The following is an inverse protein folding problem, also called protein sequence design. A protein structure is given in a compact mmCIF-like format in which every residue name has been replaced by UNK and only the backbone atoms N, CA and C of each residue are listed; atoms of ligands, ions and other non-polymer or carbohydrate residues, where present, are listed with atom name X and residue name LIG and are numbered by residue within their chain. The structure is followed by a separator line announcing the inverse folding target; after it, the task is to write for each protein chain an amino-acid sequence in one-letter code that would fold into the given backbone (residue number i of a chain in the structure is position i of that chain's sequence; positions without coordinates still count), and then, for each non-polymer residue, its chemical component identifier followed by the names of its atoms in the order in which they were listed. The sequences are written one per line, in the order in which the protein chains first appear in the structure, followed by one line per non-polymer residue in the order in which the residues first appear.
data_IF_636686189873
#
_entry.id   IF_636686189873
#
_cell.length_a   1.000
_cell.length_b   1.000
_cell.length_c   1.000
_cell.angle_alpha   90.00
_cell.angle_beta   90.00
_cell.angle_gamma   90.00
#
_symmetry.space_group_name_H-M   'P 1'
#
loop_
_entity.id
_entity.type
_entity.pdbx_description
1 polymer ?
#
# COMPACT_ATOMS: atom_id res chain seq x y z
N UNK A 1 67.94 8.29 -50.13
CA UNK A 1 66.90 9.19 -49.97
C UNK A 1 65.30 8.08 -50.65
N UNK A 2 64.89 7.80 -50.15
CA UNK A 2 63.71 8.00 -48.99
C UNK A 2 63.17 6.90 -48.39
N UNK A 3 62.59 6.43 -47.42
CA UNK A 3 61.84 5.36 -47.18
C UNK A 3 60.32 5.60 -46.83
N UNK A 4 59.28 5.39 -47.80
CA UNK A 4 57.90 5.41 -47.81
C UNK A 4 57.22 4.95 -46.26
N UNK A 5 56.77 6.22 -45.76
CA UNK A 5 56.00 6.38 -44.57
C UNK A 5 54.61 5.85 -44.75
N UNK A 6 54.82 4.68 -43.97
CA UNK A 6 53.62 3.80 -43.52
C UNK A 6 52.31 4.94 -42.44
N UNK A 7 51.01 4.62 -43.24
CA UNK A 7 50.51 6.15 -42.43
C UNK A 7 48.89 4.64 -41.65
N UNK A 8 48.95 4.93 -40.52
CA UNK A 8 48.34 3.74 -39.52
C UNK A 8 47.07 5.05 -39.43
N UNK A 9 45.98 4.56 -39.77
CA UNK A 9 44.84 5.31 -39.24
C UNK A 9 44.61 5.35 -37.77
N UNK A 10 44.08 6.79 -37.07
CA UNK A 10 44.64 6.62 -35.75
C UNK A 10 43.60 5.95 -35.49
N UNK A 11 43.62 5.13 -33.88
CA UNK A 11 42.22 4.89 -33.26
C UNK A 11 41.98 5.98 -32.24
N UNK A 12 40.85 6.23 -32.41
CA UNK A 12 40.62 7.15 -31.76
C UNK A 12 38.43 7.30 -31.10
N UNK A 13 38.68 5.99 -30.77
CA UNK A 13 37.39 5.87 -29.78
C UNK A 13 37.23 5.01 -28.54
N UNK A 14 37.07 5.82 -27.52
CA UNK A 14 37.10 4.75 -26.60
C UNK A 14 36.45 5.61 -25.74
N UNK A 15 35.56 7.27 -25.68
CA UNK A 15 35.36 7.66 -24.07
C UNK A 15 33.83 7.78 -24.73
N UNK A 16 33.38 7.89 -26.16
CA UNK A 16 31.64 7.81 -25.88
C UNK A 16 31.01 6.58 -25.15
N UNK A 17 31.52 5.51 -25.49
CA UNK A 17 30.75 4.15 -25.25
C UNK A 17 31.25 4.05 -23.32
N UNK A 18 32.15 4.72 -22.97
CA UNK A 18 32.31 4.67 -21.31
C UNK A 18 31.62 5.41 -21.14
N UNK A 19 30.82 6.61 -21.40
CA UNK A 19 30.31 7.80 -20.76
C UNK A 19 28.64 7.33 -21.34
N UNK A 20 28.52 6.51 -22.34
CA UNK A 20 26.85 6.09 -22.55
C UNK A 20 26.18 4.99 -21.49
N UNK A 21 27.52 4.00 -21.41
CA UNK A 21 27.28 3.15 -20.35
C UNK A 21 26.90 3.32 -18.87
N UNK A 22 28.09 4.25 -18.20
CA UNK A 22 27.56 5.15 -17.36
C UNK A 22 26.18 5.96 -17.31
N UNK A 23 25.65 6.20 -17.94
CA UNK A 23 24.88 7.30 -17.98
C UNK A 23 23.45 6.36 -18.33
N UNK A 24 23.92 4.66 -18.44
CA UNK A 24 22.33 4.18 -18.30
C UNK A 24 22.94 3.47 -17.37
N UNK A 25 23.53 3.08 -16.56
CA UNK A 25 23.50 2.44 -14.99
C UNK A 25 23.01 3.05 -14.37
N UNK A 26 23.23 4.46 -14.78
CA UNK A 26 22.79 5.36 -13.23
C UNK A 26 21.05 5.59 -14.13
N UNK A 27 20.39 5.45 -15.10
CA UNK A 27 19.19 5.46 -15.33
C UNK A 27 18.28 4.21 -14.67
N UNK A 28 19.40 3.42 -14.66
CA UNK A 28 18.37 2.26 -14.52
C UNK A 28 18.37 2.04 -12.64
N UNK A 29 19.38 2.54 -11.83
CA UNK A 29 19.72 2.55 -10.92
C UNK A 29 18.30 3.94 -10.34
N UNK A 30 18.16 4.96 -11.28
CA UNK A 30 17.19 5.83 -11.23
C UNK A 30 15.65 4.85 -11.09
N UNK A 31 15.99 4.34 -12.43
CA UNK A 31 14.40 3.71 -12.37
C UNK A 31 14.03 2.55 -11.39
N UNK A 32 14.97 1.72 -10.86
CA UNK A 32 14.59 0.81 -9.53
C UNK A 32 14.16 1.62 -8.37
N UNK A 33 14.95 2.92 -7.94
CA UNK A 33 14.59 3.68 -7.32
C UNK A 33 12.76 4.69 -7.39
N UNK A 34 12.83 4.47 -8.51
CA UNK A 34 11.09 5.15 -8.52
C UNK A 34 10.41 3.74 -8.40
N UNK A 35 10.42 2.85 -9.21
CA UNK A 35 9.38 1.72 -9.00
C UNK A 35 9.80 1.35 -7.39
N UNK A 36 10.89 1.17 -6.65
CA UNK A 36 10.44 1.02 -5.29
C UNK A 36 9.32 2.30 -3.97
N UNK A 37 8.96 3.92 -4.43
CA UNK A 37 8.79 4.64 -4.34
C UNK A 37 7.31 4.31 -4.77
N UNK A 38 7.06 4.19 -5.84
CA UNK A 38 5.87 3.83 -6.20
C UNK A 38 5.31 2.62 -6.23
N UNK A 39 5.59 1.87 -5.76
CA UNK A 39 4.93 0.00 -4.94
C UNK A 39 5.03 0.61 -3.16
N UNK A 40 5.68 1.50 -2.81
CA UNK A 40 5.33 2.15 -1.74
C UNK A 40 4.17 3.24 -1.21
N UNK A 41 3.96 4.23 -2.07
CA UNK A 41 3.21 4.76 -2.50
C UNK A 41 2.23 4.23 -2.72
N UNK A 42 1.68 3.38 -3.37
CA UNK A 42 0.38 2.32 -4.13
C UNK A 42 -0.09 1.33 -2.62
N UNK A 43 0.99 0.93 -1.71
CA UNK A 43 0.87 0.44 -0.15
C UNK A 43 0.23 1.20 0.57
N UNK A 44 0.77 2.54 0.35
CA UNK A 44 0.20 3.65 1.26
C UNK A 44 -1.04 4.05 1.15
N UNK A 45 -1.11 3.71 -0.50
CA UNK A 45 -2.45 4.70 -1.07
C UNK A 45 -3.93 4.27 -0.54
N UNK A 46 -4.57 4.52 -0.07
CA UNK A 46 -6.05 4.17 0.01
C UNK A 46 -6.62 4.34 -1.40
N UNK A 47 -7.05 2.84 -1.68
CA UNK A 47 -7.44 2.22 -3.01
C UNK A 47 -8.67 3.04 -3.17
N UNK A 48 -9.19 3.85 -3.95
CA UNK A 48 -10.62 4.85 -4.57
C UNK A 48 -11.78 3.50 -4.86
N UNK A 49 -11.44 2.41 -4.86
CA UNK A 49 -12.64 1.57 -4.75
C UNK A 49 -13.16 0.32 -3.50
N UNK A 50 -11.84 1.20 -2.82
CA UNK A 50 -12.21 0.54 -0.83
C UNK A 50 -13.01 1.34 -0.38
N UNK A 51 -12.61 2.78 -0.35
CA UNK A 51 -13.24 3.80 0.19
C UNK A 51 -15.32 3.58 -0.33
N UNK A 52 -15.59 3.08 -1.22
CA UNK A 52 -17.26 3.12 -1.63
C UNK A 52 -17.62 1.83 -0.64
N UNK A 53 -17.32 0.69 -0.80
CA UNK A 53 -17.41 -0.24 -0.07
C UNK A 53 -17.43 -0.71 1.40
N UNK A 54 -16.47 0.62 1.89
CA UNK A 54 -16.33 0.70 3.26
C UNK A 54 -17.71 1.76 3.79
N UNK A 55 -17.98 2.73 2.74
CA UNK A 55 -19.33 3.40 3.40
C UNK A 55 -20.63 2.84 3.61
N UNK A 56 -20.71 1.80 2.61
CA UNK A 56 -22.31 0.94 2.51
C UNK A 56 -21.86 -0.13 3.96
N UNK A 57 -20.51 -0.46 4.49
CA UNK A 57 -20.46 -1.67 5.03
C UNK A 57 -20.18 -0.85 6.75
N UNK A 58 -19.55 0.52 6.76
CA UNK A 58 -19.52 1.17 7.95
C UNK A 58 -20.13 1.23 8.81
N UNK A 59 -21.56 1.55 7.87
CA UNK A 59 -22.69 2.02 8.50
C UNK A 59 -23.49 0.70 9.69
N UNK A 60 -23.66 -0.21 8.81
CA UNK A 60 -23.47 -1.64 9.67
C UNK A 60 -22.77 -2.26 10.46
N UNK A 61 -21.21 -2.28 10.16
CA UNK A 61 -19.91 -2.80 10.80
C UNK A 61 -18.99 -1.85 11.09
N UNK A 62 -18.96 -0.85 11.53
CA UNK A 62 -18.25 0.33 12.45
C UNK A 62 -16.65 0.32 12.36
N UNK A 63 -16.04 -0.45 11.81
CA UNK A 63 -14.36 -0.35 12.53
C UNK A 63 -13.60 -1.62 11.94
N UNK A 64 -12.49 -0.96 11.47
CA UNK A 64 -11.40 -1.69 10.49
C UNK A 64 -10.97 -3.05 11.92
N UNK A 65 -11.21 -2.69 13.41
CA UNK A 65 -11.06 -4.05 13.44
C UNK A 65 -12.34 -5.61 13.61
N UNK A 66 -13.22 -5.39 12.55
CA UNK A 66 -13.39 -6.42 12.44
C UNK A 66 -13.32 -7.89 11.32
N UNK A 67 -13.19 -8.71 11.58
CA UNK A 67 -11.93 -10.19 11.26
C UNK A 67 -12.27 -9.95 9.61
N UNK A 68 -13.08 -9.25 9.22
CA UNK A 68 -13.30 -8.90 7.09
C UNK A 68 -12.15 -8.08 7.23
N UNK A 69 -11.67 -6.88 8.14
CA UNK A 69 -11.08 -5.74 7.63
C UNK A 69 -9.71 -5.57 7.92
N UNK A 70 -9.41 -5.56 9.22
CA UNK A 70 -7.62 -6.04 9.70
C UNK A 70 -6.93 -5.18 8.90
N UNK A 71 -6.91 -4.03 8.13
CA UNK A 71 -6.12 -3.86 7.26
C UNK A 71 -4.96 -3.03 7.84
N UNK A 72 -3.65 -2.96 7.02
CA UNK A 72 -2.64 -2.73 7.83
C UNK A 72 -1.75 -3.88 8.61
N UNK A 73 -1.86 -4.82 9.10
CA UNK A 73 -1.61 -6.51 9.33
C UNK A 73 -1.05 -7.17 8.72
N UNK A 74 -1.41 -6.93 7.61
CA UNK A 74 -1.07 -7.96 5.92
C UNK A 74 -1.64 -9.48 6.60
N UNK A 75 -2.79 -9.66 7.07
CA UNK A 75 -3.16 -11.01 7.32
C UNK A 75 -3.58 -12.10 6.84
N UNK A 76 -2.91 -13.04 7.00
CA UNK A 76 -2.54 -14.40 5.97
C UNK A 76 -4.04 -15.03 6.07
N UNK A 77 -4.36 -16.11 5.08
CA UNK A 77 -5.36 -16.56 4.41
C UNK A 77 -6.11 -17.40 5.91
N UNK A 78 -5.21 -17.87 6.67
CA UNK A 78 -4.83 -19.13 7.97
C UNK A 78 -5.62 -18.01 8.90
N UNK A 79 -4.84 -17.22 8.72
CA UNK A 79 -5.02 -16.42 10.03
C UNK A 79 -6.52 -16.00 10.06
N UNK A 80 -6.70 -15.12 8.50
CA UNK A 80 -8.43 -14.63 8.30
C UNK A 80 -9.62 -15.84 9.00
N UNK A 81 -9.36 -16.82 8.32
CA UNK A 81 -10.22 -18.15 9.18
C UNK A 81 -10.03 -18.09 10.01
N UNK A 82 -9.25 -18.92 10.96
CA UNK A 82 -9.03 -18.18 12.53
C UNK A 82 -9.49 -16.78 13.49
N UNK A 83 -9.64 -16.22 12.42
CA UNK A 83 -10.48 -14.96 13.19
C UNK A 83 -11.93 -14.97 13.13
N UNK A 84 -12.26 -14.99 11.70
CA UNK A 84 -13.35 -15.41 11.55
C UNK A 84 -14.07 -16.38 11.93
N UNK A 85 -13.38 -18.08 12.19
CA UNK A 85 -14.05 -19.39 13.40
C UNK A 85 -14.25 -18.60 14.75
N UNK A 86 -13.05 -17.70 15.60
CA UNK A 86 -13.39 -17.41 16.43
C UNK A 86 -14.14 -16.37 17.01
N UNK A 87 -14.64 -15.46 15.90
CA UNK A 87 -15.81 -14.36 15.98
C UNK A 87 -17.10 -14.98 15.97
N UNK A 88 -17.21 -15.95 14.85
CA UNK A 88 -18.57 -16.87 14.92
C UNK A 88 -18.71 -17.94 15.84
N UNK A 89 -17.57 -18.21 16.41
CA UNK A 89 -17.81 -19.15 17.96
C UNK A 89 -18.64 -17.99 18.86
N UNK A 90 -18.22 -17.18 18.78
CA UNK A 90 -18.34 -16.16 20.26
C UNK A 90 -19.71 -15.56 20.01
N UNK A 91 -20.59 -15.48 21.29
CA UNK A 91 -21.61 -15.50 21.33
C UNK A 91 -21.87 -13.80 21.39
N UNK A 92 -21.38 -12.75 20.06
CA UNK A 92 -20.96 -12.05 20.28
C UNK A 92 -22.35 -10.60 19.86
N UNK A 93 -22.78 -10.89 21.39
CA UNK A 93 -23.82 -9.79 21.59
C UNK A 93 -22.72 -8.51 22.20
N UNK A 94 -22.20 -8.03 21.28
CA UNK A 94 -21.51 -6.95 21.59
C UNK A 94 -21.14 -6.22 23.15
N UNK A 95 -20.95 -6.77 23.65
CA UNK A 95 -20.42 -5.86 24.88
C UNK A 95 -19.52 -4.83 24.62
N UNK A 96 -19.84 -3.56 24.00
CA UNK A 96 -19.09 -2.09 23.88
C UNK A 96 -17.76 -1.89 24.89
N UNK A 97 -16.92 -3.05 24.90
CA UNK A 97 -15.64 -3.07 25.87
C UNK A 97 -14.89 -2.52 24.49
N UNK A 98 -14.03 -1.07 25.61
CA UNK A 98 -13.15 -0.47 24.98
C UNK A 98 -12.12 -1.69 24.32
N UNK A 99 -11.67 -1.64 23.03
CA UNK A 99 -10.53 -2.34 22.75
C UNK A 99 -10.54 -3.43 21.54
N UNK A 100 -9.59 -4.03 21.24
CA UNK A 100 -9.66 -5.09 20.61
C UNK A 100 -10.27 -6.34 21.20
N UNK A 101 -11.15 -7.12 20.62
CA UNK A 101 -12.01 -8.57 20.98
C UNK A 101 -10.80 -9.52 21.37
N UNK A 102 -11.55 -10.26 22.57
CA UNK A 102 -10.38 -11.32 22.60
C UNK A 102 -10.52 -12.00 21.78
N UNK A 103 -11.40 -12.34 21.26
CA UNK A 103 -11.22 -13.52 19.87
C UNK A 103 -9.90 -13.28 19.06
N UNK A 104 -9.49 -11.81 18.57
CA UNK A 104 -8.21 -11.10 18.08
C UNK A 104 -7.16 -11.97 18.42
N UNK A 105 -7.27 -11.87 19.91
CA UNK A 105 -5.87 -12.01 20.74
C UNK A 105 -4.82 -13.44 20.24
N UNK A 106 -3.71 -13.31 20.57
CA UNK A 106 -2.97 -14.20 20.30
C UNK A 106 -3.38 -15.04 18.51
N UNK A 107 -3.91 -14.14 17.36
CA UNK A 107 -3.89 -15.03 16.30
C UNK A 107 -3.27 -13.62 15.15
N UNK A 108 -3.42 -12.29 16.00
CA UNK A 108 -2.25 -11.72 15.46
C UNK A 108 -1.40 -10.80 16.30
N UNK A 109 -0.01 -10.80 16.39
CA UNK A 109 0.68 -10.05 17.43
C UNK A 109 0.47 -9.12 17.72
N UNK A 110 0.84 -8.54 19.04
CA UNK A 110 0.60 -7.05 19.32
C UNK A 110 0.89 -5.80 18.38
N UNK A 111 2.59 -5.86 17.62
CA UNK A 111 2.55 -4.88 16.88
C UNK A 111 1.21 -4.77 15.21
N UNK A 112 0.81 -6.03 15.39
CA UNK A 112 0.12 -6.19 13.83
C UNK A 112 -1.13 -5.62 14.56
N UNK A 113 -1.56 -6.05 15.55
CA UNK A 113 -3.12 -5.39 16.09
C UNK A 113 -2.95 -3.73 16.42
N UNK A 114 -1.83 -3.38 16.98
CA UNK A 114 -1.57 -2.01 16.87
C UNK A 114 -1.36 -1.24 15.16
N UNK A 115 -0.94 -1.96 14.49
CA UNK A 115 -0.92 -1.47 12.97
C UNK A 115 -2.45 -1.02 12.27
N UNK A 116 -3.22 -2.28 12.81
CA UNK A 116 -4.93 -1.92 12.67
C UNK A 116 -5.63 -0.80 13.15
N UNK A 117 -5.31 -0.95 14.37
CA UNK A 117 -6.19 0.05 15.22
C UNK A 117 -5.38 1.65 14.89
N UNK A 118 -4.09 1.85 14.44
CA UNK A 118 -4.20 3.06 13.57
C UNK A 118 -4.41 3.27 11.98
N UNK A 119 -4.71 2.29 11.45
CA UNK A 119 -5.34 2.18 9.92
C UNK A 119 -6.56 2.67 10.55
N UNK A 120 -7.42 2.12 11.13
CA UNK A 120 -8.71 2.50 11.77
C UNK A 120 -8.46 3.61 12.05
N UNK A 121 -8.32 4.38 12.91
CA UNK A 121 -7.63 5.72 13.32
C UNK A 121 -7.46 6.62 11.98
N UNK A 122 -6.66 6.39 11.37
CA UNK A 122 -6.02 7.49 10.31
C UNK A 122 -7.15 7.08 9.01
N UNK A 123 -7.69 6.26 8.74
CA UNK A 123 -8.53 5.79 7.69
C UNK A 123 -9.75 5.63 7.72
N UNK A 124 -10.53 4.98 8.98
CA UNK A 124 -11.50 4.05 8.78
C UNK A 124 -12.84 4.97 10.04
N UNK A 125 -12.23 5.76 10.72
CA UNK A 125 -12.95 6.72 11.64
C UNK A 125 -13.83 7.12 10.65
N UNK A 126 -14.98 7.57 11.19
CA UNK A 126 -15.77 8.33 10.61
C UNK A 126 -15.61 9.84 10.41
N UNK A 127 -14.79 10.56 11.24
CA UNK A 127 -14.52 11.66 11.18
C UNK A 127 -13.56 12.15 10.32
N UNK A 128 -12.51 11.06 9.73
CA UNK A 128 -11.57 11.21 8.63
C UNK A 128 -12.06 10.64 7.58
N UNK A 129 -13.16 9.89 7.52
CA UNK A 129 -13.51 9.06 6.58
C UNK A 129 -14.53 10.34 5.92
N UNK A 130 -15.69 10.84 6.64
CA UNK A 130 -16.26 11.56 5.84
C UNK A 130 -15.61 12.92 5.50
N UNK A 131 -14.14 13.40 5.41
CA UNK A 131 -13.82 14.40 4.71
C UNK A 131 -13.44 14.04 3.39
N UNK A 132 -12.94 12.61 3.08
CA UNK A 132 -12.39 12.29 1.99
C UNK A 132 -13.87 11.69 0.93
N UNK A 133 -15.39 10.98 1.70
CA UNK A 133 -16.31 11.17 1.10
C UNK A 133 -16.53 12.38 0.17
N UNK A 134 -16.48 13.62 1.50
CA UNK A 134 -16.85 14.76 1.01
C UNK A 134 -16.14 15.44 -0.20
N UNK A 135 -15.02 15.18 -0.10
CA UNK A 135 -13.56 15.57 -0.92
C UNK A 135 -14.05 14.77 -2.44
N UNK A 136 -14.19 13.46 -2.23
CA UNK A 136 -14.46 12.54 -3.46
C UNK A 136 -15.98 12.80 -4.54
N UNK A 137 -17.13 13.11 -3.40
CA UNK A 137 -18.41 13.25 -4.04
C UNK A 137 -17.89 14.88 -4.76
N UNK A 138 -17.36 15.70 -4.27
CA UNK A 138 -17.40 17.46 -4.83
C UNK A 138 -16.63 16.50 -6.02
N UNK A 139 -15.16 16.06 -6.19
CA UNK A 139 -14.60 16.22 -7.09
C UNK A 139 -15.21 15.47 -8.48
N UNK A 140 -15.94 13.97 -8.19
CA UNK A 140 -16.62 13.55 -8.92
C UNK A 140 -18.15 13.87 -8.94
N UNK A 141 -18.57 15.15 -9.22
CA UNK A 141 -20.28 15.67 -9.22
C UNK A 141 -20.79 14.11 -9.73
N UNK A 142 -21.40 13.57 -8.09
CA UNK A 142 -21.94 11.82 -8.95
C UNK A 142 -23.23 12.30 -9.98
N UNK A 143 -23.47 12.82 -11.02
CA UNK A 143 -24.23 13.56 -11.67
C UNK A 143 -25.70 12.84 -11.65
N UNK A 144 -26.45 12.60 -10.96
CA UNK A 144 -27.73 12.69 -11.16
C UNK A 144 -28.10 12.70 -12.78
N UNK A 145 -28.03 12.16 -13.39
CA UNK A 145 -29.06 12.31 -14.52
C UNK A 145 -29.94 10.71 -14.75
#
# INVERSE_FOLDING_TARGET
STPLRSSAPGSEQPASLTTSSLRLAALEAALDLQSQRIADLERVAPKEFELLHYNVLADQAGTNMQPWFCYGAGVTVEERKELHRRFYATDNKRKKDKGWPSWALGVLSPERIAAVEEYDQRIFKWDQRRKRLWAAVRTHRVGCR
#
